data_IF_213376425575
#
_entry.id   IF_213376425575
#
_cell.length_a   1.000
_cell.length_b   1.000
_cell.length_c   1.000
_cell.angle_alpha   90.00
_cell.angle_beta   90.00
_cell.angle_gamma   90.00
#
_symmetry.space_group_name_H-M   'P 1'
#
loop_
_entity.id
_entity.type
_entity.pdbx_description
1 polymer ?
#
# COMPACT_ATOMS: atom_id res chain seq x y z
N UNK A 1 -8.71 8.35 1.94
CA UNK A 1 -7.83 9.40 2.23
C UNK A 1 -7.24 8.85 3.07
N UNK A 2 -5.41 8.80 3.07
CA UNK A 2 -4.27 8.66 3.81
C UNK A 2 -4.27 9.59 5.14
N UNK A 3 -4.25 8.80 6.46
CA UNK A 3 -4.55 9.75 7.47
C UNK A 3 -2.85 9.86 7.94
N UNK A 4 -2.10 8.63 8.13
CA UNK A 4 -0.95 8.52 9.04
C UNK A 4 -0.77 7.37 8.20
N UNK A 5 0.87 6.79 8.62
CA UNK A 5 1.91 5.89 8.13
C UNK A 5 2.45 5.03 9.49
N UNK A 6 2.21 3.98 9.39
CA UNK A 6 2.80 2.84 10.48
C UNK A 6 4.52 2.62 10.65
N UNK A 7 4.84 3.39 8.97
CA UNK A 7 6.37 2.48 8.28
C UNK A 7 6.68 4.00 7.61
N UNK A 8 8.07 4.42 8.30
CA UNK A 8 8.54 5.43 7.91
C UNK A 8 9.27 5.79 6.58
N UNK A 9 9.73 4.66 5.95
CA UNK A 9 9.71 4.16 4.31
C UNK A 9 8.68 4.18 3.66
N UNK A 10 7.40 3.65 4.27
CA UNK A 10 6.52 4.34 3.69
C UNK A 10 5.78 5.57 2.88
N UNK A 11 6.27 6.30 4.34
CA UNK A 11 5.75 8.08 4.27
C UNK A 11 6.66 8.34 3.13
N UNK A 12 8.24 8.26 3.56
CA UNK A 12 9.20 8.77 1.97
C UNK A 12 8.72 8.48 0.83
N UNK A 13 8.06 7.18 0.37
CA UNK A 13 7.82 6.56 -0.47
C UNK A 13 6.19 7.89 -1.40
N UNK A 14 5.62 8.09 0.02
CA UNK A 14 4.49 8.60 -0.96
C UNK A 14 4.67 10.05 -0.55
N UNK A 15 5.82 10.63 -0.10
CA UNK A 15 6.36 12.01 0.13
C UNK A 15 7.37 11.76 -1.42
N UNK A 16 7.20 10.88 -2.71
CA UNK A 16 8.40 11.07 -3.33
C UNK A 16 9.91 11.15 -3.15
N UNK A 17 10.11 10.74 -1.58
CA UNK A 17 11.71 10.71 -1.32
C UNK A 17 11.99 9.64 -1.29
N UNK A 18 13.50 9.67 -2.19
CA UNK A 18 13.76 8.38 -2.13
C UNK A 18 14.15 7.49 -0.76
N UNK A 19 13.92 6.40 -0.67
CA UNK A 19 13.88 5.20 0.45
C UNK A 19 15.63 4.62 -0.14
N UNK A 20 16.34 4.56 0.50
CA UNK A 20 17.78 3.76 0.15
C UNK A 20 17.63 1.94 1.10
N UNK A 21 16.21 1.65 1.66
CA UNK A 21 15.68 0.68 1.93
C UNK A 21 14.86 -0.18 1.47
N UNK A 22 14.24 0.26 0.78
CA UNK A 22 13.39 -0.45 -0.17
C UNK A 22 13.74 -0.02 -1.72
N UNK A 23 13.69 -1.53 -2.82
CA UNK A 23 13.69 -1.54 -4.00
C UNK A 23 13.25 -0.11 -4.92
N UNK A 24 13.80 -0.09 -5.94
CA UNK A 24 13.17 1.52 -6.74
C UNK A 24 11.87 0.45 -7.57
N UNK A 25 11.64 -0.51 -8.14
CA UNK A 25 10.15 -0.45 -8.42
C UNK A 25 9.39 -0.94 -7.68
N UNK A 26 9.81 -1.19 -6.31
CA UNK A 26 8.90 -1.51 -5.02
C UNK A 26 8.46 -0.13 -4.62
N UNK A 27 9.16 1.14 -4.70
CA UNK A 27 8.95 2.61 -4.27
C UNK A 27 8.15 3.17 -5.30
N UNK A 28 8.30 2.45 -7.03
CA UNK A 28 7.32 2.92 -8.08
C UNK A 28 5.99 2.23 -7.84
N UNK A 29 6.05 1.08 -7.71
CA UNK A 29 4.73 0.21 -7.53
C UNK A 29 4.01 0.65 -6.48
N UNK A 30 4.38 0.76 -5.16
CA UNK A 30 3.95 1.34 -4.20
C UNK A 30 3.47 2.70 -3.95
N UNK A 31 4.08 3.60 -4.21
CA UNK A 31 3.46 5.39 -4.54
C UNK A 31 1.78 4.99 -5.61
N UNK A 32 2.26 4.11 -6.59
CA UNK A 32 0.71 3.78 -7.73
C UNK A 32 -0.54 3.10 -6.27
N UNK A 33 0.31 2.41 -5.97
CA UNK A 33 -1.04 1.81 -4.65
C UNK A 33 -1.17 2.56 -3.70
N UNK A 34 -0.15 3.18 -3.23
CA UNK A 34 -0.88 4.50 -2.36
C UNK A 34 -1.51 5.55 -2.90
N UNK A 35 -1.54 6.12 -4.24
CA UNK A 35 -2.30 7.10 -4.09
C UNK A 35 -3.75 6.15 -4.69
N UNK A 36 -4.08 4.94 -5.28
CA UNK A 36 -5.36 4.47 -5.35
C UNK A 36 -6.22 4.35 -3.98
N UNK A 37 -5.27 4.07 -3.17
CA UNK A 37 -5.68 3.74 -1.41
C UNK A 37 -6.25 5.19 -1.24
N UNK A 38 -5.38 6.38 -1.22
CA UNK A 38 -6.02 8.12 -0.96
C UNK A 38 -7.14 8.23 -1.38
N UNK A 39 -7.38 7.50 -2.81
CA UNK A 39 -8.50 8.25 -3.75
C UNK A 39 -9.56 7.37 -3.58
N UNK A 40 -9.51 5.83 -2.78
CA UNK A 40 -10.44 5.34 -3.00
C UNK A 40 -11.64 5.80 -2.31
N UNK A 41 -12.97 5.69 -2.42
CA UNK A 41 -13.91 6.27 -1.20
C UNK A 41 -15.03 4.96 -0.52
N UNK A 42 -14.57 4.06 -0.98
CA UNK A 42 -14.92 2.43 -0.24
C UNK A 42 -14.05 1.41 -0.61
N UNK A 43 -14.18 0.36 -0.06
CA UNK A 43 -13.37 -0.91 0.06
C UNK A 43 -13.09 -0.98 -1.15
N UNK A 44 -14.51 -1.39 -1.92
CA UNK A 44 -14.72 -1.97 -3.39
C UNK A 44 -13.41 -1.56 -4.68
N UNK A 45 -13.55 0.17 -4.33
CA UNK A 45 -12.34 0.82 -5.29
C UNK A 45 -11.17 0.04 -5.15
N UNK A 46 -10.95 -0.47 -4.12
CA UNK A 46 -9.52 -1.30 -3.97
C UNK A 46 -9.50 -2.23 -4.79
N UNK A 47 -10.84 -3.27 -5.29
CA UNK A 47 -10.74 -4.27 -5.98
C UNK A 47 -10.24 -3.72 -7.66
N UNK A 48 -10.31 -3.18 -7.58
CA UNK A 48 -9.89 -2.06 -9.16
C UNK A 48 -8.54 -1.80 -9.39
N UNK A 49 -7.30 -1.72 -9.74
CA UNK A 49 -7.31 -3.37 -10.69
C UNK A 49 -7.35 -4.62 -9.73
N UNK A 50 -7.70 -5.67 -10.72
CA UNK A 50 -7.75 -7.05 -10.14
C UNK A 50 -6.00 -7.20 -9.10
N UNK A 51 -5.03 -6.85 -9.62
CA UNK A 51 -3.84 -7.16 -9.12
C UNK A 51 -3.40 -6.36 -7.84
N UNK A 52 -4.34 -5.71 -7.30
CA UNK A 52 -4.65 -5.14 -5.79
C UNK A 52 -4.65 -6.47 -4.72
N UNK A 53 -5.60 -7.24 -5.41
CA UNK A 53 -5.77 -8.95 -4.39
C UNK A 53 -5.63 -8.66 -2.92
N UNK A 54 -6.62 -7.52 -2.68
CA UNK A 54 -7.12 -7.02 -1.36
C UNK A 54 -7.40 -8.05 -0.58
N UNK A 55 -6.66 -8.22 0.53
CA UNK A 55 -6.65 -9.09 1.72
C UNK A 55 -6.91 -9.10 3.00
N UNK A 56 -8.26 -9.43 3.72
CA UNK A 56 -8.18 -9.41 5.45
C UNK A 56 -7.26 -10.26 5.83
N UNK A 57 -6.46 -9.53 7.11
CA UNK A 57 -5.55 -10.16 8.10
C UNK A 57 -5.89 -10.96 8.95
N UNK A 58 -5.81 -11.57 9.71
CA UNK A 58 -6.07 -12.44 10.62
C UNK A 58 -5.12 -12.04 12.03
N UNK A 59 -5.39 -12.88 13.11
CA UNK A 59 -4.35 -12.79 14.24
C UNK A 59 -4.78 -11.39 15.05
N UNK A 60 -3.06 -10.91 15.51
CA UNK A 60 -2.99 -9.64 16.18
C UNK A 60 -3.15 -8.48 14.81
N UNK A 61 -3.75 -8.90 13.79
CA UNK A 61 -3.71 -7.49 12.47
C UNK A 61 -5.63 -7.68 12.12
N UNK A 62 -6.30 -8.74 12.68
CA UNK A 62 -7.70 -8.60 12.69
C UNK A 62 -8.27 -7.16 12.75
N UNK A 63 -8.50 -6.99 11.66
CA UNK A 63 -9.29 -5.76 11.17
C UNK A 63 -8.45 -4.75 10.36
N UNK A 64 -7.12 -5.25 10.14
CA UNK A 64 -6.45 -4.28 9.04
C UNK A 64 -6.55 -5.10 7.34
N UNK A 65 -6.33 -4.76 6.80
CA UNK A 65 -6.26 -4.32 5.21
C UNK A 65 -5.43 -5.12 4.33
N UNK A 66 -4.80 -5.69 3.48
CA UNK A 66 -3.51 -5.40 2.79
C UNK A 66 -4.12 -5.58 1.17
N UNK A 67 -2.77 -4.50 0.46
CA UNK A 67 -2.85 -4.61 -0.59
C UNK A 67 -1.70 -5.24 -1.35
N UNK A 68 -1.17 -6.04 -2.39
CA UNK A 68 0.05 -6.88 -2.91
C UNK A 68 0.47 -6.11 -3.91
N UNK A 69 1.79 -5.77 -3.38
CA UNK A 69 2.95 -5.07 -4.76
C UNK A 69 3.38 -6.34 -5.58
N UNK A 70 3.52 -7.22 -4.86
CA UNK A 70 3.92 -8.43 -5.68
C UNK A 70 4.50 -9.73 -4.63
N UNK A 71 5.18 -10.80 -4.87
CA UNK A 71 5.17 -11.91 -4.60
C UNK A 71 5.47 -11.75 -2.65
N UNK A 72 6.16 -10.82 -2.32
CA UNK A 72 7.07 -10.60 -1.08
C UNK A 72 6.68 -9.04 -0.38
N UNK A 73 6.30 -8.01 -1.41
CA UNK A 73 6.02 -6.83 -0.56
C UNK A 73 4.79 -6.79 -0.78
N UNK A 74 3.87 -5.79 0.30
CA UNK A 74 2.37 -5.42 0.63
C UNK A 74 2.88 -4.47 0.91
N UNK A 75 1.74 -3.69 0.89
CA UNK A 75 0.95 -2.43 1.80
C UNK A 75 -0.36 -2.98 2.59
#
# INVERSE_FOLDING_TARGET
>A
MIVSFGNSETEKVWNQIYSKKLPRDIQRIGLRKLIILHRSKDLNDLRVPPGNRLESLSGNRKGQLSIRINGQWRI
#
